data_IF_667554410071
#
_entry.id   IF_667554410071
#
_cell.length_a   1.000
_cell.length_b   1.000
_cell.length_c   1.000
_cell.angle_alpha   90.00
_cell.angle_beta   90.00
_cell.angle_gamma   90.00
#
_symmetry.space_group_name_H-M   'P 1'
#
loop_
_entity.id
_entity.type
_entity.pdbx_description
1 polymer ?
#
# COMPACT_ATOMS: atom_id res chain seq x y z
N UNK A 1 27.28 43.93 32.24
CA UNK A 1 26.19 44.58 33.21
C UNK A 1 24.95 45.00 32.55
N UNK A 2 24.18 43.80 32.71
CA UNK A 2 22.82 44.17 32.22
C UNK A 2 21.74 43.78 33.27
N UNK A 3 20.99 44.03 34.30
CA UNK A 3 19.95 43.22 35.12
C UNK A 3 18.76 43.06 34.28
N UNK A 4 18.63 41.91 34.25
CA UNK A 4 17.06 41.33 34.32
C UNK A 4 15.96 41.47 34.68
N UNK A 5 15.41 42.48 35.28
CA UNK A 5 14.11 42.54 36.32
C UNK A 5 13.32 41.13 36.44
N UNK A 6 13.36 40.36 37.54
CA UNK A 6 12.14 39.66 37.37
C UNK A 6 11.12 39.79 37.68
N UNK A 7 9.83 39.82 37.30
CA UNK A 7 8.82 40.10 37.60
C UNK A 7 8.08 39.46 38.48
N UNK A 8 7.63 39.92 39.60
CA UNK A 8 7.01 39.20 40.88
C UNK A 8 5.90 38.35 40.09
N UNK A 9 5.31 37.22 41.44
CA UNK A 9 4.00 36.52 41.40
C UNK A 9 2.98 37.68 42.15
N UNK A 10 3.78 38.76 42.22
CA UNK A 10 2.38 39.63 42.83
C UNK A 10 1.85 40.59 42.10
N UNK A 11 2.50 40.61 40.47
CA UNK A 11 2.08 41.64 39.49
C UNK A 11 1.13 40.85 39.11
N UNK A 12 1.21 39.06 38.76
CA UNK A 12 0.28 38.36 38.11
C UNK A 12 -0.78 38.13 38.80
N UNK A 13 -0.88 38.24 40.49
CA UNK A 13 -1.84 37.94 40.78
C UNK A 13 -3.43 39.65 40.83
N UNK A 14 -2.69 40.44 40.95
CA UNK A 14 -2.87 42.58 40.47
C UNK A 14 -3.91 41.92 38.89
N UNK A 15 -3.57 41.48 38.14
CA UNK A 15 -3.99 41.43 36.56
C UNK A 15 -5.55 40.54 37.03
N UNK A 16 -5.47 39.47 37.71
CA UNK A 16 -6.30 38.74 38.10
C UNK A 16 -7.95 39.00 38.47
N UNK A 17 -7.58 40.48 39.12
CA UNK A 17 -8.89 40.58 40.46
C UNK A 17 -9.04 41.97 39.39
N UNK A 18 -9.19 42.59 38.19
CA UNK A 18 -9.47 43.67 37.99
C UNK A 18 -10.72 43.32 37.10
N UNK A 19 -11.79 43.28 37.23
CA UNK A 19 -12.91 44.04 36.66
C UNK A 19 -13.71 43.65 35.93
N UNK A 20 -15.15 42.48 36.22
CA UNK A 20 -16.17 42.56 35.05
C UNK A 20 -16.64 43.62 34.89
N UNK A 21 -16.24 44.39 34.20
CA UNK A 21 -17.50 45.48 33.86
C UNK A 21 -18.47 44.80 32.83
N UNK A 22 -19.81 44.96 33.54
CA UNK A 22 -21.03 44.89 33.13
C UNK A 22 -21.58 45.84 32.03
N UNK A 23 -21.42 45.57 30.48
CA UNK A 23 -21.64 46.18 29.42
C UNK A 23 -23.18 46.34 29.46
N UNK A 24 -23.54 47.69 30.05
CA UNK A 24 -25.26 47.85 30.15
C UNK A 24 -25.11 48.07 28.36
N UNK A 25 -26.12 47.23 27.87
CA UNK A 25 -26.90 47.24 26.92
C UNK A 25 -27.69 47.94 26.97
N UNK A 26 -27.91 49.24 25.58
CA UNK A 26 -28.98 50.39 25.54
C UNK A 26 -29.98 50.05 24.52
N UNK A 27 -30.98 50.36 25.22
CA UNK A 27 -32.49 49.57 24.14
C UNK A 27 -32.11 50.46 22.73
N UNK A 28 -31.42 51.08 22.32
CA UNK A 28 -31.39 51.49 21.14
C UNK A 28 -30.47 50.37 19.95
N UNK A 29 -29.67 50.24 20.68
CA UNK A 29 -28.07 48.89 19.99
C UNK A 29 -29.43 47.48 19.85
N UNK A 30 -30.09 47.59 20.53
CA UNK A 30 -30.82 46.34 20.04
C UNK A 30 -32.48 46.59 19.38
N UNK A 31 -32.89 47.54 19.28
CA UNK A 31 -33.83 48.07 17.97
C UNK A 31 -33.05 48.10 16.75
N UNK A 32 -31.59 48.44 16.93
CA UNK A 32 -31.09 48.29 15.51
C UNK A 32 -30.96 47.14 15.12
N UNK A 33 -30.65 46.34 15.61
CA UNK A 33 -29.76 44.88 15.04
C UNK A 33 -31.54 44.21 14.96
N UNK A 34 -32.53 44.67 15.60
CA UNK A 34 -33.82 43.86 15.14
C UNK A 34 -34.17 44.60 13.88
N UNK A 35 -33.69 45.83 13.23
CA UNK A 35 -34.23 46.23 12.10
C UNK A 35 -33.25 45.69 11.12
N UNK A 36 -31.79 45.50 11.27
CA UNK A 36 -31.54 44.70 10.60
C UNK A 36 -31.88 43.59 9.98
N UNK A 37 -32.09 42.75 10.86
CA UNK A 37 -32.21 41.70 10.64
C UNK A 37 -33.66 41.30 9.96
N UNK A 38 -34.94 42.00 10.57
CA UNK A 38 -36.16 42.31 9.64
C UNK A 38 -35.79 42.86 8.07
N UNK A 39 -34.84 43.67 8.07
CA UNK A 39 -34.28 44.15 6.45
C UNK A 39 -33.78 42.96 5.49
N UNK A 40 -32.96 42.48 6.47
CA UNK A 40 -32.07 41.33 5.60
C UNK A 40 -33.34 40.16 5.21
N UNK A 41 -34.29 39.61 6.21
CA UNK A 41 -35.40 38.97 5.90
C UNK A 41 -36.09 39.34 4.75
N UNK A 42 -36.55 40.86 4.28
CA UNK A 42 -37.44 40.84 3.83
C UNK A 42 -36.75 40.85 2.01
N UNK A 43 -35.57 41.47 2.36
CA UNK A 43 -34.67 41.05 1.23
C UNK A 43 -34.09 39.40 0.73
N UNK A 44 -34.33 38.54 1.62
CA UNK A 44 -34.34 37.40 1.11
C UNK A 44 -35.61 36.79 0.01
N UNK A 45 -36.52 37.23 1.36
CA UNK A 45 -37.98 36.91 0.32
C UNK A 45 -38.24 37.54 -0.79
N UNK A 46 -37.66 38.51 -1.06
CA UNK A 46 -37.52 39.39 -2.98
C UNK A 46 -36.82 38.73 -3.71
N UNK A 47 -35.83 38.36 -3.03
CA UNK A 47 -35.33 38.05 -4.00
C UNK A 47 -35.66 36.02 -4.08
N UNK A 48 -36.16 35.21 -3.25
CA UNK A 48 -37.47 34.27 -3.84
C UNK A 48 -38.29 34.17 -4.48
N UNK A 49 -39.01 35.27 -4.10
CA UNK A 49 -40.31 35.96 -5.50
C UNK A 49 -39.92 36.33 -6.63
N UNK A 50 -38.38 36.70 -7.03
CA UNK A 50 -38.14 37.30 -8.26
C UNK A 50 -37.52 35.90 -8.90
N UNK A 51 -37.15 34.76 -8.17
CA UNK A 51 -36.79 33.63 -8.63
C UNK A 51 -38.02 32.87 -8.99
N UNK A 52 -39.06 33.20 -8.54
CA UNK A 52 -40.46 32.23 -8.69
C UNK A 52 -41.06 33.33 -10.09
N UNK A 53 -41.19 34.17 -10.11
CA UNK A 53 -41.50 35.23 -11.28
C UNK A 53 -40.91 35.09 -12.38
N UNK A 54 -39.35 34.78 -12.23
CA UNK A 54 -38.32 34.52 -13.42
C UNK A 54 -38.83 33.04 -13.94
N UNK A 55 -39.78 31.87 -13.09
CA UNK A 55 -39.73 30.42 -13.69
C UNK A 55 -41.28 30.55 -14.01
N UNK A 56 -42.11 31.44 -14.40
CA UNK A 56 -43.45 31.90 -15.08
C UNK A 56 -43.35 32.61 -16.50
N UNK A 57 -41.76 32.50 -16.92
CA UNK A 57 -42.23 32.36 -18.23
C UNK A 57 -42.35 31.48 -19.54
N UNK A 58 -43.30 31.48 -20.12
CA UNK A 58 -44.05 30.58 -21.35
C UNK A 58 -43.05 29.62 -21.79
N UNK A 59 -42.45 28.45 -21.84
CA UNK A 59 -41.92 27.70 -22.61
C UNK A 59 -42.59 27.41 -24.00
N UNK A 60 -42.45 28.53 -24.91
CA UNK A 60 -42.51 28.34 -26.15
C UNK A 60 -41.64 28.66 -26.95
N UNK A 61 -40.76 28.02 -27.91
CA UNK A 61 -40.01 28.26 -28.78
C UNK A 61 -38.66 28.19 -28.53
N UNK A 62 -38.42 27.31 -28.24
CA UNK A 62 -37.09 26.54 -28.60
C UNK A 62 -37.12 25.70 -29.10
N UNK A 63 -37.26 25.28 -30.26
CA UNK A 63 -36.97 24.08 -30.97
C UNK A 63 -35.62 23.99 -31.10
N UNK A 64 -35.05 23.40 -30.06
CA UNK A 64 -33.61 22.17 -29.73
C UNK A 64 -33.74 21.38 -30.88
N UNK A 65 -32.86 22.09 -32.07
CA UNK A 65 -31.57 21.18 -33.14
C UNK A 65 -30.60 20.11 -31.72
N UNK A 66 -31.53 19.23 -31.02
CA UNK A 66 -30.67 18.57 -30.57
C UNK A 66 -29.94 17.75 -31.36
N UNK A 67 -28.78 18.09 -31.79
CA UNK A 67 -27.79 17.72 -32.14
C UNK A 67 -27.86 16.16 -31.49
N UNK A 68 -27.83 14.89 -32.44
CA UNK A 68 -27.57 13.98 -32.00
C UNK A 68 -26.39 13.65 -31.39
N UNK A 69 -26.46 13.38 -29.61
CA UNK A 69 -25.53 13.12 -28.55
C UNK A 69 -24.89 11.78 -29.44
N UNK A 70 -23.64 12.21 -29.52
CA UNK A 70 -22.65 11.03 -29.99
C UNK A 70 -23.06 10.75 -28.98
N UNK A 71 -23.01 8.97 -29.56
CA UNK A 71 -22.87 7.83 -28.28
C UNK A 71 -21.85 8.23 -27.39
N UNK A 72 -22.16 8.16 -26.34
CA UNK A 72 -21.27 8.00 -25.04
C UNK A 72 -20.29 7.27 -25.87
N UNK A 73 -19.30 7.71 -25.96
CA UNK A 73 -18.35 6.62 -25.88
C UNK A 73 -17.77 5.75 -24.68
N UNK A 74 -18.44 4.46 -24.61
CA UNK A 74 -18.27 3.26 -23.94
C UNK A 74 -16.80 3.84 -23.12
N UNK A 75 -16.41 3.67 -21.95
CA UNK A 75 -15.21 3.97 -21.32
C UNK A 75 -14.28 2.69 -21.60
N UNK A 76 -13.02 3.74 -21.76
CA UNK A 76 -12.15 2.88 -22.35
C UNK A 76 -11.66 1.84 -21.26
N UNK A 77 -11.50 0.44 -21.67
CA UNK A 77 -11.39 -0.33 -20.34
C UNK A 77 -9.26 -0.26 -20.01
N UNK A 78 -9.48 -1.29 -19.19
CA UNK A 78 -7.94 -0.82 -18.68
C UNK A 78 -6.74 -1.73 -19.47
N UNK A 79 -7.53 -2.88 -19.91
CA UNK A 79 -6.71 -3.23 -21.43
C UNK A 79 -6.15 -2.67 -22.86
N UNK A 80 -7.00 -1.74 -22.91
CA UNK A 80 -7.31 -0.30 -24.09
C UNK A 80 -6.15 0.40 -23.30
N UNK A 81 -6.55 1.17 -22.34
CA UNK A 81 -4.83 1.89 -22.08
C UNK A 81 -4.08 1.37 -21.90
N UNK A 82 -3.45 0.14 -21.62
CA UNK A 82 -2.08 -0.69 -21.57
C UNK A 82 -1.70 -0.70 -23.15
N UNK A 83 -2.60 -0.27 -24.37
CA UNK A 83 -2.34 -0.89 -25.59
C UNK A 83 -1.51 0.83 -25.81
N UNK A 84 -2.12 1.58 -25.52
CA UNK A 84 -2.06 3.30 -25.58
C UNK A 84 -0.62 3.87 -25.01
N UNK A 85 -0.68 2.83 -23.51
CA UNK A 85 0.58 3.76 -22.53
C UNK A 85 2.39 2.99 -22.63
N UNK A 86 3.17 4.18 -23.15
CA UNK A 86 4.16 3.58 -23.16
C UNK A 86 4.86 3.21 -21.46
N UNK A 87 5.72 2.24 -21.37
CA UNK A 87 5.85 2.03 -19.98
C UNK A 87 7.04 3.13 -19.64
N UNK A 88 7.87 3.90 -21.01
CA UNK A 88 9.32 4.62 -20.86
C UNK A 88 8.42 6.10 -20.27
N UNK A 89 7.39 6.20 -20.72
CA UNK A 89 6.80 7.76 -20.43
C UNK A 89 6.56 7.85 -18.33
N UNK A 90 6.39 6.30 -18.05
CA UNK A 90 5.92 6.41 -16.71
C UNK A 90 7.25 6.29 -15.53
N UNK A 91 8.67 5.97 -16.80
CA UNK A 91 10.38 5.42 -15.67
C UNK A 91 10.40 7.08 -14.96
N UNK A 92 10.08 6.63 -14.10
CA UNK A 92 10.44 7.85 -12.82
C UNK A 92 9.92 9.10 -12.79
N UNK A 93 8.77 9.10 -13.34
CA UNK A 93 7.34 10.24 -13.74
C UNK A 93 7.60 11.24 -12.00
N UNK A 94 7.87 12.34 -12.08
CA UNK A 94 7.87 13.39 -11.63
C UNK A 94 6.64 14.35 -11.38
N UNK A 95 5.76 13.84 -12.19
CA UNK A 95 4.62 15.31 -12.52
C UNK A 95 3.40 14.08 -12.07
N UNK A 96 2.15 14.46 -11.36
CA UNK A 96 1.34 14.23 -11.45
C UNK A 96 0.58 13.88 -12.87
N UNK A 97 0.48 14.82 -13.78
CA UNK A 97 0.06 14.52 -14.88
C UNK A 97 0.69 14.89 -15.91
N UNK A 98 0.49 14.47 -17.54
CA UNK A 98 1.58 14.67 -18.75
C UNK A 98 0.40 14.51 -19.93
N UNK A 99 0.92 15.22 -20.90
CA UNK A 99 0.40 14.86 -22.17
C UNK A 99 1.06 13.87 -23.01
N UNK A 100 0.34 13.38 -23.47
CA UNK A 100 0.84 12.02 -24.20
C UNK A 100 0.08 12.09 -25.49
N UNK A 101 0.50 12.31 -26.48
CA UNK A 101 0.14 12.35 -27.89
C UNK A 101 -0.44 11.02 -28.43
N UNK A 102 -1.90 10.75 -28.91
CA UNK A 102 -2.21 9.54 -29.50
C UNK A 102 -2.67 9.48 -30.84
N UNK A 103 -2.75 9.35 -32.32
CA UNK A 103 -2.62 9.23 -33.01
C UNK A 103 -3.18 10.74 -33.96
N UNK A 104 -2.19 11.53 -33.37
CA UNK A 104 -2.78 13.34 -33.76
C UNK A 104 -3.78 13.74 -32.74
N UNK A 105 -4.11 13.08 -31.66
CA UNK A 105 -4.95 13.77 -30.38
C UNK A 105 -3.85 13.78 -29.41
N UNK A 106 -3.77 14.74 -28.38
CA UNK A 106 -3.16 15.30 -27.40
C UNK A 106 -3.99 14.61 -25.88
N UNK A 107 -3.69 13.55 -25.74
CA UNK A 107 -4.40 13.24 -23.89
C UNK A 107 -3.74 13.83 -23.13
N UNK A 108 -4.51 14.24 -22.49
CA UNK A 108 -3.92 14.43 -20.78
C UNK A 108 -4.32 13.53 -19.79
N UNK A 109 -3.13 12.66 -19.12
CA UNK A 109 -2.92 11.84 -18.35
C UNK A 109 -2.37 11.91 -17.17
N UNK A 110 -3.54 11.67 -16.00
CA UNK A 110 -3.44 12.30 -14.36
C UNK A 110 -3.38 11.01 -14.16
N UNK A 111 -1.71 10.56 -12.75
CA UNK A 111 -1.65 9.57 -12.47
C UNK A 111 -2.24 9.65 -10.80
N UNK A 112 -2.18 8.35 -10.70
CA UNK A 112 -2.12 8.43 -8.61
C UNK A 112 -1.08 8.68 -8.00
N UNK A 113 0.43 9.18 -8.77
CA UNK A 113 1.17 9.65 -7.83
C UNK A 113 1.01 10.64 -6.83
N UNK A 114 1.60 10.64 -5.80
CA UNK A 114 2.46 11.66 -4.85
C UNK A 114 3.86 12.33 -5.88
N UNK A 115 3.56 13.03 -6.03
CA UNK A 115 4.30 14.05 -7.00
C UNK A 115 5.95 14.17 -5.45
N UNK A 116 5.45 14.53 -4.48
CA UNK A 116 6.35 14.94 -3.36
C UNK A 116 7.34 13.37 -3.10
N UNK A 117 6.10 12.56 -2.45
CA UNK A 117 6.91 11.58 -2.70
C UNK A 117 8.04 10.92 -3.31
N UNK A 118 7.32 10.97 -4.94
CA UNK A 118 7.98 10.34 -5.92
C UNK A 118 9.02 11.09 -6.04
N UNK A 119 9.47 12.31 -5.76
CA UNK A 119 10.53 13.17 -5.92
C UNK A 119 11.68 12.73 -4.65
N UNK A 120 10.98 12.73 -3.61
CA UNK A 120 11.72 12.92 -2.72
C UNK A 120 12.65 11.37 -2.43
N UNK A 121 11.71 9.86 -2.85
CA UNK A 121 12.34 8.97 -3.22
C UNK A 121 13.13 8.76 -4.50
N UNK A 122 13.18 9.29 -5.29
CA UNK A 122 14.28 9.05 -6.32
C UNK A 122 15.41 9.87 -6.07
N UNK A 123 16.03 11.41 -5.08
CA UNK A 123 16.77 12.26 -4.37
C UNK A 123 17.13 11.45 -3.42
N UNK A 124 17.05 10.38 -2.46
CA UNK A 124 17.41 9.15 -1.70
C UNK A 124 18.13 8.59 -2.47
N UNK A 125 18.13 8.04 -3.46
CA UNK A 125 18.66 6.33 -4.23
C UNK A 125 19.79 6.76 -4.25
N UNK A 126 20.76 5.67 -3.65
CA UNK A 126 22.53 5.58 -3.47
C UNK A 126 22.47 4.55 -4.84
N UNK A 127 22.86 6.12 -6.10
CA UNK A 127 23.24 5.32 -7.59
C UNK A 127 24.85 5.17 -7.35
N UNK A 128 25.80 5.21 -6.23
CA UNK A 128 27.26 4.75 -6.68
C UNK A 128 27.09 3.46 -6.18
N UNK A 129 26.22 3.06 -4.94
CA UNK A 129 26.60 1.47 -4.44
C UNK A 129 25.67 0.28 -4.92
N UNK A 130 24.51 0.85 -6.11
CA UNK A 130 23.60 -0.22 -6.19
C UNK A 130 23.31 -0.35 -7.84
N UNK A 131 23.27 -1.39 -7.86
CA UNK A 131 23.14 -1.71 -9.39
C UNK A 131 21.42 -1.06 -9.85
N UNK A 132 20.83 -1.82 -9.19
CA UNK A 132 19.38 -1.98 -9.44
C UNK A 132 18.36 -1.58 -7.79
N UNK A 133 17.59 -0.18 -8.14
CA UNK A 133 17.06 -0.09 -7.07
C UNK A 133 15.21 0.18 -7.52
N UNK A 134 14.52 -0.86 -7.15
CA UNK A 134 12.85 -0.38 -7.25
C UNK A 134 12.36 -0.10 -5.94
N UNK A 135 11.73 0.60 -5.72
CA UNK A 135 10.58 0.85 -4.93
C UNK A 135 9.15 2.03 -5.05
N UNK A 136 8.23 0.64 -4.63
CA UNK A 136 6.80 0.63 -4.90
C UNK A 136 6.62 1.32 -3.99
N UNK A 137 5.33 2.31 -3.33
CA UNK A 137 4.68 2.35 -2.35
C UNK A 137 3.31 2.52 -2.97
N UNK A 138 2.26 1.97 -2.53
CA UNK A 138 0.99 1.66 -2.92
C UNK A 138 -0.33 1.72 -1.77
N UNK A 139 -1.17 2.71 -1.43
CA UNK A 139 -2.51 2.60 -0.77
C UNK A 139 -3.24 1.13 -0.84
N UNK A 140 -2.66 0.42 0.67
CA UNK A 140 -3.24 -0.67 1.02
C UNK A 140 -4.72 -1.38 0.01
N UNK A 141 -5.59 -0.53 0.25
CA UNK A 141 -6.84 -0.88 0.65
C UNK A 141 -7.53 -1.05 -1.44
N UNK A 142 -6.77 0.51 -2.05
CA UNK A 142 -7.03 0.57 -3.56
C UNK A 142 -6.35 0.08 -4.22
N UNK A 143 -4.93 0.46 -4.14
CA UNK A 143 -4.11 -0.59 -5.07
C UNK A 143 -3.34 0.33 -5.67
N UNK A 144 -4.05 1.85 -5.29
CA UNK A 144 -3.25 3.21 -6.14
C UNK A 144 -1.99 3.35 -5.70
N UNK A 145 -1.05 3.31 -6.90
CA UNK A 145 0.36 3.77 -6.79
C UNK A 145 0.98 5.14 -6.43
N UNK A 146 1.34 5.42 -5.21
CA UNK A 146 1.70 6.53 -5.05
C UNK A 146 3.22 7.15 -5.05
N UNK A 147 3.95 5.70 -5.24
CA UNK A 147 5.23 5.97 -6.18
C UNK A 147 5.95 4.99 -6.42
N UNK A 148 6.81 5.27 -7.60
CA UNK A 148 7.29 4.18 -8.43
C UNK A 148 8.22 4.37 -8.58
N UNK A 149 9.40 4.62 -8.25
CA UNK A 149 11.03 4.90 -8.25
C UNK A 149 11.69 3.95 -8.14
N UNK A 150 12.52 4.28 -9.52
CA UNK A 150 13.38 3.24 -9.74
C UNK A 150 14.67 3.78 -10.11
N UNK A 151 15.87 3.13 -10.27
CA UNK A 151 17.33 2.87 -10.74
C UNK A 151 17.72 1.74 -11.47
N UNK A 152 18.49 1.85 -12.88
CA UNK A 152 19.40 1.12 -13.13
C UNK A 152 20.65 1.10 -13.47
N UNK A 153 21.17 0.87 -13.18
CA UNK A 153 23.15 1.30 -13.49
C UNK A 153 23.68 1.28 -14.76
N UNK A 154 22.95 0.33 -15.46
CA UNK A 154 23.44 0.09 -16.78
C UNK A 154 22.19 0.30 -18.12
N UNK A 155 20.91 0.40 -17.33
CA UNK A 155 20.08 1.15 -18.64
C UNK A 155 19.27 1.79 -18.08
N UNK A 156 19.51 3.33 -17.94
CA UNK A 156 18.67 4.25 -17.52
C UNK A 156 17.24 4.34 -17.65
N UNK A 157 17.04 3.51 -18.94
CA UNK A 157 15.45 3.56 -19.39
C UNK A 157 14.26 2.53 -18.62
N UNK A 158 15.00 1.29 -17.90
CA UNK A 158 14.60 0.24 -17.60
C UNK A 158 13.65 0.82 -16.06
N UNK A 159 13.01 0.37 -15.80
CA UNK A 159 12.10 0.56 -14.60
C UNK A 159 12.06 -0.58 -13.36
N UNK A 160 13.15 -0.63 -13.25
CA UNK A 160 13.42 -2.01 -12.16
C UNK A 160 12.03 -2.66 -11.32
N UNK A 161 11.30 -1.45 -10.80
CA UNK A 161 10.08 -1.54 -9.94
C UNK A 161 8.98 -2.78 -11.25
N UNK A 162 9.14 -2.85 -12.24
CA UNK A 162 7.86 -3.59 -13.03
C UNK A 162 8.83 -4.64 -13.65
N UNK A 163 9.86 -4.83 -13.38
CA UNK A 163 10.82 -6.73 -13.93
C UNK A 163 10.59 -7.48 -12.78
N UNK A 164 10.45 -8.43 -13.13
CA UNK A 164 10.17 -9.76 -12.50
C UNK A 164 10.83 -10.79 -12.64
N UNK A 165 12.65 -10.40 -13.25
CA UNK A 165 13.46 -11.49 -12.93
C UNK A 165 14.37 -11.22 -11.70
N UNK A 166 13.70 -10.61 -10.56
CA UNK A 166 14.59 -10.62 -9.41
C UNK A 166 14.12 -11.63 -8.16
N UNK A 167 15.12 -12.37 -8.10
CA UNK A 167 14.97 -13.52 -6.99
C UNK A 167 14.18 -13.07 -6.22
N UNK A 168 12.95 -13.69 -5.60
CA UNK A 168 12.11 -13.46 -4.36
C UNK A 168 12.85 -13.55 -3.11
N UNK A 169 13.47 -14.58 -2.92
CA UNK A 169 14.54 -14.48 -1.85
C UNK A 169 13.64 -15.03 -0.66
N UNK A 170 13.74 -14.74 0.66
CA UNK A 170 12.77 -14.86 1.60
C UNK A 170 11.62 -14.22 1.72
N UNK A 171 11.09 -13.44 0.75
CA UNK A 171 10.04 -12.91 0.53
C UNK A 171 9.02 -13.93 0.05
N UNK A 172 9.51 -15.04 -0.19
CA UNK A 172 8.33 -16.31 -0.59
C UNK A 172 7.79 -16.86 0.72
N UNK A 173 8.02 -16.95 2.03
CA UNK A 173 8.17 -17.02 3.37
C UNK A 173 6.84 -15.91 3.64
N UNK A 174 6.50 -15.51 2.48
CA UNK A 174 5.11 -15.11 3.34
C UNK A 174 3.64 -15.71 2.29
N UNK A 175 4.40 -16.15 1.69
CA UNK A 175 3.25 -17.35 0.91
C UNK A 175 2.97 -18.51 1.31
N UNK A 176 4.26 -19.29 1.60
CA UNK A 176 4.63 -20.42 2.76
C UNK A 176 4.06 -19.93 4.38
N UNK A 177 4.26 -19.12 4.82
CA UNK A 177 3.24 -18.63 6.09
C UNK A 177 1.55 -18.64 5.95
N UNK A 178 1.21 -18.39 5.48
CA UNK A 178 0.08 -18.20 4.26
C UNK A 178 -0.56 -19.72 4.24
N UNK A 179 -0.06 -19.99 3.37
CA UNK A 179 -0.12 -21.62 3.02
C UNK A 179 -0.49 -22.46 4.53
N UNK A 180 0.76 -22.20 5.61
CA UNK A 180 0.85 -23.38 6.67
C UNK A 180 -0.07 -22.69 7.61
N UNK A 181 -0.84 -21.52 7.43
CA UNK A 181 -1.85 -21.09 8.75
C UNK A 181 -2.98 -21.69 8.23
N UNK A 182 -3.18 -21.80 7.24
CA UNK A 182 -4.70 -22.33 6.02
C UNK A 182 -5.05 -23.56 5.99
N UNK A 183 -3.57 -24.34 5.68
CA UNK A 183 -3.58 -25.50 5.31
C UNK A 183 -3.28 -26.56 6.76
N UNK A 184 -2.41 -26.13 7.93
CA UNK A 184 -2.37 -26.98 9.03
C UNK A 184 -2.66 -26.51 10.25
N UNK A 185 -3.06 -25.21 10.22
CA UNK A 185 -3.99 -24.86 11.37
C UNK A 185 -3.05 -24.08 12.47
N UNK A 186 -1.40 -23.84 11.72
CA UNK A 186 -0.44 -22.99 12.30
C UNK A 186 -0.84 -21.48 13.05
N UNK A 187 -0.69 -21.82 14.14
CA UNK A 187 -0.79 -20.14 14.66
C UNK A 187 0.86 -19.19 14.88
N UNK A 188 0.64 -17.66 15.06
CA UNK A 188 1.59 -17.17 15.50
C UNK A 188 2.43 -17.53 16.24
N UNK A 189 2.63 -18.09 17.68
CA UNK A 189 2.75 -18.49 18.44
C UNK A 189 3.13 -20.12 18.24
N UNK A 190 2.66 -20.85 17.24
CA UNK A 190 2.91 -22.30 17.36
C UNK A 190 4.35 -23.12 17.31
N UNK A 191 4.68 -23.79 17.93
CA UNK A 191 5.77 -24.49 18.26
C UNK A 191 6.97 -24.92 17.23
N UNK A 192 8.22 -24.28 16.66
CA UNK A 192 8.73 -24.69 15.42
C UNK A 192 10.50 -24.86 16.02
N UNK A 193 10.73 -25.90 15.28
CA UNK A 193 11.96 -26.76 15.75
C UNK A 193 13.14 -26.74 14.56
N UNK A 194 14.04 -26.56 15.10
CA UNK A 194 15.29 -26.47 13.91
C UNK A 194 16.58 -26.97 14.38
N UNK A 195 17.48 -27.46 13.52
CA UNK A 195 19.31 -27.87 14.17
C UNK A 195 19.53 -26.92 12.94
N UNK A 196 20.88 -26.59 13.54
CA UNK A 196 21.75 -25.97 13.00
C UNK A 196 21.64 -24.31 12.95
N UNK A 197 22.31 -23.45 12.07
CA UNK A 197 22.24 -21.98 11.82
C UNK A 197 20.99 -21.73 10.95
N UNK A 198 20.49 -20.67 11.30
CA UNK A 198 19.23 -20.42 10.98
C UNK A 198 19.00 -19.84 9.36
N UNK A 199 20.24 -19.45 9.21
CA UNK A 199 20.36 -18.87 7.62
C UNK A 199 20.79 -20.07 6.60
N UNK A 200 21.13 -21.07 6.77
CA UNK A 200 21.69 -22.26 6.12
C UNK A 200 20.46 -23.15 6.18
N UNK A 201 20.48 -23.70 4.78
CA UNK A 201 19.67 -24.75 4.10
C UNK A 201 20.57 -25.77 4.09
N UNK A 202 20.49 -27.30 4.68
CA UNK A 202 21.53 -28.17 4.32
C UNK A 202 20.39 -29.28 4.75
N UNK A 203 20.63 -30.79 3.91
CA UNK A 203 19.37 -31.76 4.03
C UNK A 203 19.37 -32.54 5.63
N UNK A 204 20.64 -32.39 6.13
CA UNK A 204 20.92 -32.69 7.29
C UNK A 204 19.79 -31.83 8.40
N UNK A 205 19.51 -30.60 7.97
CA UNK A 205 18.82 -29.53 8.56
C UNK A 205 17.16 -30.05 9.04
N UNK A 206 16.68 -30.63 7.84
CA UNK A 206 15.28 -31.56 7.38
C UNK A 206 15.39 -32.53 7.94
N UNK A 207 14.71 -32.49 9.26
CA UNK A 207 15.04 -33.32 10.02
C UNK A 207 13.58 -33.13 11.36
N UNK A 208 13.00 -33.96 11.69
CA UNK A 208 12.37 -33.90 13.30
C UNK A 208 12.99 -34.47 14.23
N UNK A 209 14.00 -35.41 13.72
CA UNK A 209 14.74 -35.68 15.50
C UNK A 209 15.37 -34.61 16.54
N UNK A 210 14.72 -34.80 17.15
CA UNK A 210 15.18 -34.10 18.54
C UNK A 210 16.32 -34.12 19.00
N UNK A 211 17.39 -33.45 19.32
CA UNK A 211 18.38 -33.20 20.15
C UNK A 211 18.90 -32.35 20.85
N UNK A 212 19.96 -32.61 21.33
CA UNK A 212 20.57 -31.21 22.41
C UNK A 212 20.84 -29.85 21.72
N UNK A 213 20.79 -30.00 20.41
CA UNK A 213 20.86 -28.96 20.00
C UNK A 213 19.54 -28.42 19.36
N UNK A 214 18.69 -28.83 19.45
CA UNK A 214 17.39 -27.91 18.62
C UNK A 214 17.14 -27.11 19.73
N UNK A 215 16.75 -26.41 18.50
CA UNK A 215 15.91 -24.92 18.79
C UNK A 215 15.01 -24.92 18.44
N UNK A 216 13.63 -24.12 19.91
CA UNK A 216 12.59 -24.23 19.84
C UNK A 216 12.22 -22.81 19.81
N UNK A 217 11.48 -22.18 18.72
CA UNK A 217 10.74 -20.77 18.68
C UNK A 217 9.59 -20.80 18.24
N UNK A 218 9.25 -19.75 18.80
CA UNK A 218 7.21 -19.70 18.06
C UNK A 218 7.66 -19.55 15.97
N UNK A 219 6.43 -19.80 15.43
CA UNK A 219 6.55 -19.47 14.37
C UNK A 219 6.50 -18.27 14.06
N UNK A 220 6.49 -16.99 14.60
CA UNK A 220 5.96 -15.79 14.91
C UNK A 220 7.68 -15.06 15.11
N UNK A 221 8.77 -15.96 15.44
CA UNK A 221 9.77 -15.77 15.88
C UNK A 221 11.03 -16.49 14.35
N UNK A 222 10.36 -17.33 14.15
CA UNK A 222 11.23 -18.03 12.92
C UNK A 222 11.20 -17.38 11.48
N UNK A 223 9.68 -16.82 11.53
CA UNK A 223 9.25 -16.17 9.95
C UNK A 223 9.95 -14.50 10.69
N UNK A 224 9.95 -13.80 11.86
CA UNK A 224 10.84 -12.71 11.69
C UNK A 224 12.10 -12.54 11.64
N UNK A 225 12.92 -13.52 12.32
CA UNK A 225 14.24 -13.93 11.70
C UNK A 225 14.51 -14.81 10.79
N UNK A 226 13.47 -15.02 10.30
CA UNK A 226 13.83 -15.63 8.37
C UNK A 226 14.31 -17.03 8.80
N UNK A 227 14.09 -18.04 9.75
CA UNK A 227 14.91 -19.23 10.09
C UNK A 227 14.60 -20.10 8.88
N UNK A 228 15.70 -20.66 7.66
CA UNK A 228 15.33 -21.19 6.76
C UNK A 228 15.33 -22.72 6.86
N UNK A 229 16.16 -23.33 7.97
CA UNK A 229 15.15 -24.94 8.09
C UNK A 229 14.10 -25.04 8.75
N UNK A 230 13.41 -24.29 9.52
CA UNK A 230 11.77 -24.12 9.86
C UNK A 230 11.16 -24.27 8.11
N UNK A 231 11.19 -22.62 7.29
CA UNK A 231 9.98 -22.77 6.30
C UNK A 231 10.69 -24.13 5.29
N UNK A 232 11.86 -24.70 5.56
CA UNK A 232 12.49 -25.96 4.35
C UNK A 232 11.78 -27.27 4.85
N UNK A 233 11.73 -27.03 6.23
CA UNK A 233 10.61 -28.43 7.12
C UNK A 233 9.11 -27.95 6.76
N UNK A 234 8.78 -26.89 6.47
CA UNK A 234 7.05 -26.91 6.17
C UNK A 234 7.21 -27.13 4.69
N UNK A 235 7.72 -26.50 3.81
CA UNK A 235 7.77 -27.17 2.38
C UNK A 235 8.00 -28.55 2.28
N UNK A 236 8.97 -29.40 2.72
CA UNK A 236 9.18 -30.93 2.24
C UNK A 236 8.50 -31.63 3.23
N UNK A 237 7.89 -31.48 4.38
CA UNK A 237 7.07 -31.91 5.04
C UNK A 237 5.69 -32.46 5.25
N UNK A 238 5.47 -31.08 4.60
CA UNK A 238 3.92 -30.36 5.34
C UNK A 238 3.34 -29.88 3.47
N UNK A 239 4.30 -28.57 3.08
CA UNK A 239 2.77 -28.27 1.81
C UNK A 239 3.51 -29.43 1.03
N UNK A 240 4.91 -29.80 0.62
CA UNK A 240 5.01 -30.23 -0.66
C UNK A 240 4.84 -29.25 -1.80
N UNK A 241 5.28 -30.42 -2.68
CA UNK A 241 4.63 -29.46 -4.21
C UNK A 241 3.44 -28.90 -5.15
N UNK A 242 2.42 -30.00 -4.37
CA UNK A 242 1.02 -29.69 -4.34
C UNK A 242 0.61 -28.54 -3.81
N UNK A 243 0.71 -27.91 -2.57
CA UNK A 243 0.64 -26.85 -1.90
C UNK A 243 1.22 -25.70 -2.08
N UNK A 244 2.38 -25.72 -2.43
CA UNK A 244 3.47 -24.49 -2.91
C UNK A 244 2.94 -24.38 -4.73
N UNK A 245 2.25 -25.21 -5.33
CA UNK A 245 1.97 -24.49 -6.63
C UNK A 245 0.54 -24.15 -6.65
N UNK A 246 -0.38 -24.33 -5.60
CA UNK A 246 -1.64 -24.18 -5.51
C UNK A 246 -1.66 -22.55 -4.22
N UNK A 247 -0.81 -22.59 -3.55
CA UNK A 247 -0.18 -21.00 -3.15
C UNK A 247 0.13 -20.44 -3.85
N UNK A 248 1.32 -20.32 -4.04
CA UNK A 248 2.12 -19.20 -5.64
C UNK A 248 0.52 -18.74 -5.97
N UNK A 249 -0.06 -19.87 -7.04
CA UNK A 249 -1.07 -19.63 -7.68
C UNK A 249 -2.18 -18.74 -7.25
N UNK A 250 -2.38 -18.88 -5.96
CA UNK A 250 -3.59 -18.01 -5.10
C UNK A 250 -2.65 -16.68 -5.12
N UNK A 251 -1.37 -16.12 -4.92
CA UNK A 251 -0.72 -15.01 -4.58
C UNK A 251 -0.40 -14.73 -5.94
N UNK A 252 -0.70 -15.00 -7.31
CA UNK A 252 -0.63 -14.43 -8.35
C UNK A 252 0.89 -14.42 -9.40
N UNK A 253 1.27 -15.22 -8.76
CA UNK A 253 2.19 -16.05 -9.94
C UNK A 253 2.11 -16.90 -11.43
N UNK A 254 3.42 -16.68 -11.75
CA UNK A 254 2.94 -16.83 -13.87
C UNK A 254 1.87 -16.49 -14.05
N UNK A 255 0.93 -15.31 -13.25
CA UNK A 255 -0.26 -15.17 -13.80
C UNK A 255 0.10 -13.56 -13.97
N UNK A 256 -0.57 -12.70 -14.91
CA UNK A 256 -0.34 -11.05 -15.02
C UNK A 256 -1.19 -10.09 -14.09
N UNK A 257 -0.23 -9.86 -13.72
CA UNK A 257 -1.15 -8.53 -12.45
C UNK A 257 -1.92 -7.56 -13.80
N UNK A 258 -3.44 -7.70 -12.91
CA UNK A 258 -4.23 -6.30 -13.99
C UNK A 258 -3.65 -5.15 -13.77
N UNK A 259 -2.54 -4.15 -14.63
CA UNK A 259 -2.19 -3.28 -14.27
C UNK A 259 -2.09 -2.78 -15.54
N UNK A 260 -2.10 -1.46 -15.67
CA UNK A 260 -2.09 -0.33 -17.29
C UNK A 260 -1.31 -0.12 -17.83
N UNK A 261 0.38 -0.99 -17.46
CA UNK A 261 1.74 -0.95 -18.05
C UNK A 261 1.88 -2.40 -18.46
N UNK A 262 2.88 -2.66 -19.53
CA UNK A 262 3.05 -4.03 -19.21
C UNK A 262 4.06 -4.31 -18.08
N UNK A 263 3.84 -5.34 -17.47
CA UNK A 263 4.43 -5.96 -16.50
C UNK A 263 4.50 -8.19 -16.64
N UNK A 264 5.64 -8.24 -16.69
CA UNK A 264 5.75 -9.99 -16.98
C UNK A 264 5.40 -10.47 -15.83
N UNK A 265 4.68 -11.54 -15.81
CA UNK A 265 3.90 -12.21 -14.73
C UNK A 265 5.65 -12.51 -14.10
N UNK A 266 5.39 -12.37 -12.53
CA UNK A 266 6.24 -13.28 -11.70
C UNK A 266 6.41 -14.56 -11.71
N UNK A 267 7.74 -15.26 -11.77
CA UNK A 267 8.14 -16.60 -11.86
C UNK A 267 8.01 -17.33 -10.62
N UNK A 268 7.02 -18.38 -11.01
CA UNK A 268 7.20 -18.99 -9.79
C UNK A 268 7.28 -21.11 -10.61
N UNK A 269 8.47 -21.67 -10.00
CA UNK A 269 8.76 -23.15 -10.59
C UNK A 269 9.22 -23.84 -9.44
N UNK A 270 8.66 -25.09 -9.56
CA UNK A 270 9.21 -26.24 -8.04
C UNK A 270 9.39 -27.64 -8.71
N UNK A 271 10.52 -28.08 -8.90
CA UNK A 271 10.44 -29.38 -9.08
C UNK A 271 9.67 -30.83 -8.57
N UNK A 272 10.07 -32.31 -8.94
CA UNK A 272 9.64 -33.37 -7.83
C UNK A 272 10.69 -33.44 -6.81
N UNK A 273 11.67 -32.97 -7.03
CA UNK A 273 12.54 -33.09 -5.78
C UNK A 273 12.83 -32.33 -4.45
N UNK A 274 11.64 -33.35 -3.29
CA UNK A 274 11.63 -33.25 -2.21
C UNK A 274 12.69 -31.58 -1.72
N UNK A 275 14.03 -31.86 -1.46
CA UNK A 275 14.90 -30.79 -1.31
C UNK A 275 14.63 -29.38 -2.14
N UNK A 276 14.10 -29.35 -3.10
CA UNK A 276 13.54 -28.24 -4.08
C UNK A 276 12.45 -27.57 -3.51
N UNK A 277 11.38 -28.40 -3.09
CA UNK A 277 10.04 -27.71 -2.04
C UNK A 277 10.97 -27.17 -0.74
N UNK A 278 11.51 -27.76 -0.43
CA UNK A 278 12.39 -26.54 0.72
C UNK A 278 12.79 -25.59 0.74
N UNK A 279 14.18 -25.54 -0.38
CA UNK A 279 14.47 -24.54 -1.11
C UNK A 279 13.44 -23.57 -1.54
N UNK A 280 12.59 -23.71 -2.39
CA UNK A 280 11.44 -23.13 -2.66
C UNK A 280 10.51 -22.10 -1.30
N UNK A 281 10.19 -22.85 -0.34
CA UNK A 281 9.80 -22.86 0.53
C UNK A 281 10.50 -22.00 1.91
N UNK A 282 11.71 -21.96 1.71
CA UNK A 282 12.70 -21.01 2.51
C UNK A 282 13.01 -20.08 1.53
N UNK A 283 12.44 -19.88 0.56
CA UNK A 283 13.38 -18.68 -0.33
C UNK A 283 14.54 -18.65 -1.06
N UNK A 284 14.60 -20.09 -0.65
CA UNK A 284 16.65 -20.36 -1.04
C UNK A 284 16.67 -20.74 -2.02
N UNK A 285 16.25 -20.23 -2.97
CA UNK A 285 16.43 -20.24 -4.73
C UNK A 285 16.79 -19.49 -5.42
N UNK A 286 16.87 -19.33 -6.93
CA UNK A 286 16.85 -18.39 -7.91
C UNK A 286 16.07 -18.52 -8.69
N UNK A 287 15.25 -19.20 -8.68
CA UNK A 287 14.71 -19.34 -9.93
C UNK A 287 13.01 -19.08 -9.47
N UNK A 288 12.30 -19.03 -8.63
CA UNK A 288 11.30 -18.21 -7.97
C UNK A 288 11.61 -16.76 -8.30
N UNK A 289 11.11 -15.68 -8.92
CA UNK A 289 11.29 -14.07 -9.56
C UNK A 289 10.08 -13.54 -9.05
N UNK A 290 10.23 -12.24 -8.92
CA UNK A 290 9.30 -11.33 -8.35
C UNK A 290 9.57 -9.74 -8.83
N UNK A 291 8.55 -9.07 -9.21
CA UNK A 291 8.72 -7.53 -9.70
C UNK A 291 8.38 -6.67 -7.91
N UNK A 292 9.07 -5.70 -7.85
CA UNK A 292 8.11 -4.84 -6.67
C UNK A 292 6.97 -4.52 -6.43
N UNK A 293 6.38 -4.13 -7.67
CA UNK A 293 5.46 -4.01 -7.50
C UNK A 293 4.40 -5.48 -7.33
N UNK A 294 5.04 -6.57 -7.92
CA UNK A 294 3.86 -7.65 -6.72
C UNK A 294 4.31 -7.88 -5.90
N UNK A 295 5.61 -7.65 -5.27
CA UNK A 295 5.56 -7.59 -3.64
C UNK A 295 4.43 -6.94 -3.11
N UNK A 296 4.44 -5.56 -3.16
CA UNK A 296 3.37 -4.48 -3.24
C UNK A 296 2.20 -5.14 -2.68
N UNK A 297 1.55 -5.78 -4.17
CA UNK A 297 0.30 -6.25 -3.97
C UNK A 297 0.00 -7.50 -3.22
N UNK A 298 1.20 -8.51 -3.05
CA UNK A 298 1.22 -9.34 -1.99
C UNK A 298 0.89 -8.83 -0.63
N UNK A 299 1.88 -7.66 0.01
CA UNK A 299 1.41 -7.41 1.21
C UNK A 299 -0.16 -6.34 1.56
N UNK A 300 -0.09 -6.15 0.51
CA UNK A 300 -1.68 -5.65 0.52
C UNK A 300 -2.99 -6.66 0.80
N UNK A 301 -2.71 -8.20 0.41
CA UNK A 301 -3.38 -8.81 1.23
C UNK A 301 -3.59 -9.01 2.62
N UNK A 302 -2.13 -8.43 3.17
CA UNK A 302 -2.09 -8.69 4.72
C UNK A 302 -3.08 -7.81 5.32
N UNK A 303 -3.20 -6.71 4.84
CA UNK A 303 -4.47 -5.46 5.56
C UNK A 303 -5.76 -5.80 5.11
N UNK A 304 -6.06 -6.47 3.89
CA UNK A 304 -7.25 -6.84 3.27
C UNK A 304 -7.99 -8.28 3.77
N UNK A 305 -7.94 -8.38 4.83
CA UNK A 305 -8.25 -9.88 5.11
C UNK A 305 -7.98 -11.20 4.42
N UNK A 306 -6.81 -11.17 3.36
CA UNK A 306 -6.38 -11.86 3.00
C UNK A 306 -6.80 -11.55 1.03
N UNK A 307 -7.34 -10.58 0.64
CA UNK A 307 -7.37 -10.02 -1.00
C UNK A 307 -6.64 -9.16 -1.35
N UNK A 308 -5.53 -9.39 -2.30
CA UNK A 308 -4.74 -8.90 -2.88
C UNK A 308 -6.05 -7.90 -3.66
N UNK A 309 -5.61 -6.35 -3.91
CA UNK A 309 -6.00 -5.35 -5.02
C UNK A 309 -5.04 -5.34 -5.81
N UNK A 310 -5.51 -5.24 -7.02
CA UNK A 310 -5.14 -4.59 -8.65
C UNK A 310 -4.36 -3.39 -8.38
N UNK A 311 -3.00 -3.31 -8.58
CA UNK A 311 -2.45 -2.15 -8.47
C UNK A 311 -3.08 -1.13 -9.66
N UNK A 312 -2.88 0.28 -9.43
CA UNK A 312 -3.16 1.35 -10.73
C UNK A 312 -2.33 2.38 -10.35
N UNK A 313 -1.77 2.82 -11.55
CA UNK A 313 -1.12 4.01 -11.61
C UNK A 313 -1.66 5.66 -12.15
N UNK A 314 -2.45 5.06 -13.23
CA UNK A 314 -3.97 5.89 -13.71
C UNK A 314 -4.49 6.92 -12.76
N UNK A 315 -4.77 7.59 -12.54
CA UNK A 315 -6.20 8.07 -11.97
C UNK A 315 -7.49 8.13 -13.25
N UNK A 316 -6.78 9.51 -14.33
CA UNK A 316 -7.70 9.31 -15.44
C UNK A 316 -7.21 10.09 -16.34
N UNK A 317 -7.76 9.87 -17.62
CA UNK A 317 -6.91 10.32 -19.16
C UNK A 317 -8.81 11.09 -19.31
N UNK A 318 -8.09 12.32 -20.02
CA UNK A 318 -9.22 13.35 -20.88
C UNK A 318 -8.69 13.55 -21.92
N UNK A 319 -9.71 13.64 -22.85
CA UNK A 319 -9.45 14.02 -24.50
C UNK A 319 -8.92 15.86 -24.24
N UNK A 320 -8.84 16.53 -25.64
CA UNK A 320 -8.39 17.96 -25.51
C UNK A 320 -9.74 18.92 -25.55
N UNK A 321 -10.87 18.45 -25.48
CA UNK A 321 -12.24 18.90 -25.35
C UNK A 321 -12.85 18.52 -23.67
N UNK A 322 -12.09 17.93 -22.78
CA UNK A 322 -12.14 17.59 -21.56
C UNK A 322 -13.12 16.56 -21.11
N UNK A 323 -13.13 15.57 -22.53
CA UNK A 323 -14.40 14.38 -22.17
C UNK A 323 -12.94 13.09 -21.38
N UNK A 324 -14.05 12.86 -20.15
CA UNK A 324 -13.39 11.38 -19.67
C UNK A 324 -13.13 10.36 -20.32
N UNK A 325 -12.30 9.86 -20.98
CA UNK A 325 -12.01 8.67 -21.58
C UNK A 325 -12.03 7.86 -21.28
N UNK A 326 -10.93 7.59 -19.94
CA UNK A 326 -10.63 6.11 -18.38
C UNK A 326 -10.93 7.54 -17.16
N UNK A 327 -11.46 6.41 -16.51
CA UNK A 327 -11.69 6.72 -15.22
C UNK A 327 -11.02 5.48 -14.51
N UNK A 328 -10.17 5.36 -13.42
CA UNK A 328 -9.80 4.53 -12.49
C UNK A 328 -11.07 3.75 -11.77
N UNK A 329 -10.90 2.68 -11.30
CA UNK A 329 -11.97 1.97 -10.92
C UNK A 329 -11.19 0.71 -10.36
N UNK A 330 -12.01 0.37 -8.65
CA UNK A 330 -11.40 -0.66 -8.00
C UNK A 330 -11.35 -1.67 -9.29
N UNK A 331 -10.00 -2.36 -9.03
CA UNK A 331 -9.82 -3.51 -9.67
C UNK A 331 -10.39 -4.91 -8.73
N UNK A 332 -10.34 -6.27 -9.83
CA UNK A 332 -10.82 -7.28 -9.02
C UNK A 332 -9.94 -7.37 -7.71
N UNK A 333 -10.36 -7.96 -6.51
CA UNK A 333 -9.46 -8.43 -5.65
C UNK A 333 -9.36 -9.89 -5.86
N UNK A 334 -8.37 -10.80 -5.55
CA UNK A 334 -7.95 -12.20 -5.56
C UNK A 334 -7.54 -12.43 -4.19
N UNK A 335 -8.41 -13.23 -3.62
CA UNK A 335 -8.10 -13.91 -2.68
C UNK A 335 -6.62 -14.89 -2.52
N UNK A 336 -5.74 -14.39 -1.86
CA UNK A 336 -4.26 -14.97 -1.70
C UNK A 336 -4.96 -16.17 -0.34
N UNK A 337 -5.07 -16.06 0.72
CA UNK A 337 -4.92 -16.45 1.89
C UNK A 337 -6.53 -16.14 2.85
N UNK A 338 -6.80 -16.74 3.55
CA UNK A 338 -7.92 -16.71 4.56
C UNK A 338 -7.57 -15.10 5.70
N UNK A 339 -8.66 -14.10 6.31
CA UNK A 339 -8.64 -13.66 7.21
C UNK A 339 -7.78 -13.74 8.14
N UNK A 340 -7.52 -15.22 8.86
CA UNK A 340 -7.00 -15.97 9.77
C UNK A 340 -5.23 -15.87 9.19
N UNK A 341 -5.22 -16.37 8.39
CA UNK A 341 -3.64 -16.20 7.94
C UNK A 341 -3.26 -14.79 7.53
N UNK A 342 -3.97 -13.53 7.08
CA UNK A 342 -3.79 -12.05 7.14
C UNK A 342 -3.34 -11.54 8.22
N UNK A 343 -4.26 -12.49 9.49
CA UNK A 343 -4.19 -11.99 10.77
C UNK A 343 -3.05 -12.09 11.59
N UNK A 344 -2.28 -13.29 11.31
CA UNK A 344 -1.37 -14.12 11.83
C UNK A 344 0.03 -13.60 11.02
N UNK A 345 0.18 -13.41 9.50
CA UNK A 345 0.99 -12.90 9.01
C UNK A 345 1.41 -11.26 9.83
N UNK A 346 0.16 -10.14 10.04
CA UNK A 346 0.43 -9.24 10.07
C UNK A 346 1.23 -9.10 11.55
N UNK A 347 1.15 -10.22 12.58
CA UNK A 347 1.49 -10.18 13.74
C UNK A 347 3.15 -10.72 13.27
N UNK A 348 3.38 -11.53 12.44
CA UNK A 348 4.62 -12.13 11.91
C UNK A 348 5.27 -11.19 11.73
N UNK A 349 4.82 -10.06 10.81
CA UNK A 349 5.33 -8.91 9.96
C UNK A 349 5.88 -8.13 11.32
N UNK A 350 4.92 -7.56 11.87
CA UNK A 350 5.68 -6.46 13.33
C UNK A 350 6.77 -7.11 13.97
N UNK A 351 6.57 -8.36 14.23
CA UNK A 351 7.63 -9.12 14.81
C UNK A 351 8.99 -8.53 13.90
N UNK A 352 9.40 -8.96 12.41
CA UNK A 352 10.26 -8.39 12.00
C UNK A 352 10.95 -6.92 12.12
N UNK A 353 10.02 -6.30 12.16
CA UNK A 353 10.31 -4.75 12.87
C UNK A 353 10.86 -4.93 14.27
N UNK A 354 9.93 -5.28 15.07
CA UNK A 354 9.89 -4.93 16.26
C UNK A 354 11.31 -5.89 16.87
N UNK A 355 12.02 -6.86 16.21
CA UNK A 355 13.04 -7.87 17.19
C UNK A 355 13.84 -8.65 16.14
N UNK A 356 12.95 -8.76 14.86
CA UNK A 356 13.40 -9.49 13.66
C UNK A 356 14.64 -8.50 12.80
N UNK A 357 14.72 -9.33 11.59
CA UNK A 357 15.76 -8.91 10.84
C UNK A 357 15.93 -7.46 10.17
N UNK A 358 14.70 -6.70 10.69
CA UNK A 358 14.23 -5.27 10.12
C UNK A 358 14.81 -4.21 11.33
N UNK A 359 14.86 -4.87 12.46
CA UNK A 359 15.22 -3.95 13.69
C UNK A 359 15.60 -2.95 13.51
N UNK A 360 17.04 -2.99 12.94
CA UNK A 360 18.68 -1.98 12.95
C UNK A 360 18.08 -1.35 11.98
N UNK A 361 17.36 -1.11 11.22
CA UNK A 361 16.47 -0.06 10.45
C UNK A 361 15.81 0.80 10.93
N UNK A 362 14.72 -0.18 12.08
CA UNK A 362 13.36 1.03 12.59
C UNK A 362 13.97 1.22 13.75
N UNK A 363 15.24 1.02 14.14
CA UNK A 363 15.92 1.56 15.38
C UNK A 363 14.80 2.72 16.00
N UNK A 364 14.25 2.33 17.04
CA UNK A 364 13.83 3.60 17.94
C UNK A 364 12.14 3.86 17.54
N UNK A 365 12.00 2.95 16.33
CA UNK A 365 10.61 3.57 15.93
C UNK A 365 9.41 4.16 16.59
N UNK A 366 9.52 3.52 17.74
CA UNK A 366 8.37 3.73 18.92
C UNK A 366 8.69 5.30 19.95
N UNK A 367 9.82 5.93 19.11
CA UNK A 367 10.00 7.23 20.03
C UNK A 367 10.41 8.37 19.04
N UNK A 368 10.08 7.58 17.46
CA UNK A 368 9.97 8.22 16.70
C UNK A 368 8.76 9.21 16.50
N UNK A 369 8.26 10.37 16.15
CA UNK A 369 7.25 11.07 15.97
C UNK A 369 5.90 11.12 15.09
N UNK A 370 6.42 10.11 13.76
CA UNK A 370 5.28 9.99 12.67
C UNK A 370 5.11 8.08 12.86
N UNK A 371 6.75 7.50 13.32
CA UNK A 371 6.43 5.71 13.01
C UNK A 371 5.62 4.96 14.26
N UNK A 372 6.13 6.31 15.15
CA UNK A 372 5.60 5.24 16.62
C UNK A 372 3.64 5.06 16.83
N UNK A 373 2.99 6.30 15.72
CA UNK A 373 1.50 6.18 15.77
C UNK A 373 1.35 5.52 14.77
N UNK A 374 2.37 4.04 14.18
CA UNK A 374 1.67 3.24 13.09
C UNK A 374 2.03 1.91 13.44
N UNK A 375 1.06 1.13 12.83
CA UNK A 375 1.24 -0.04 12.90
C UNK A 375 1.91 -0.59 11.35
N UNK A 376 3.41 -1.42 11.71
CA UNK A 376 4.09 -1.29 10.91
C UNK A 376 5.12 -2.99 10.83
N UNK A 377 4.55 -3.68 10.08
CA UNK A 377 5.19 -4.97 9.56
C UNK A 377 5.78 -5.28 8.79
N UNK A 378 6.75 -6.41 8.02
CA UNK A 378 7.48 -6.50 7.07
C UNK A 378 7.96 -7.58 6.73
N UNK A 379 8.75 -8.41 5.90
CA UNK A 379 9.28 -9.45 5.80
C UNK A 379 10.85 -9.19 4.94
N UNK A 380 11.55 -9.30 5.40
CA UNK A 380 13.22 -8.74 4.54
C UNK A 380 13.81 -10.12 3.84
N UNK A 381 14.14 -9.89 2.65
CA UNK A 381 14.95 -11.15 1.92
C UNK A 381 16.16 -10.74 1.62
N UNK A 382 17.40 -11.54 1.31
CA UNK A 382 18.75 -11.39 0.80
C UNK A 382 18.94 -12.58 0.14
N UNK A 383 19.23 -12.60 -0.96
CA UNK A 383 20.25 -13.69 -1.76
C UNK A 383 21.28 -13.06 -2.90
N UNK A 384 22.27 -14.02 -2.67
CA UNK A 384 23.49 -13.70 -4.06
C UNK A 384 22.64 -14.24 -5.51
N UNK A 385 22.83 -13.20 -6.63
CA UNK A 385 22.89 -13.78 -7.92
C UNK A 385 23.74 -15.02 -8.21
N UNK A 386 23.39 -15.73 -9.00
CA UNK A 386 24.24 -16.58 -9.28
C UNK A 386 26.04 -16.65 -9.50
N UNK A 387 25.87 -15.46 -10.26
CA UNK A 387 27.42 -15.46 -10.14
C UNK A 387 27.58 -14.60 -9.46
N UNK A 388 27.51 -14.20 -8.40
CA UNK A 388 27.60 -13.52 -6.82
C UNK A 388 28.29 -12.46 -6.76
N UNK A 389 27.67 -11.31 -7.96
CA UNK A 389 28.56 -10.20 -8.48
C UNK A 389 26.89 -9.08 -7.78
N UNK A 390 25.94 -9.55 -7.88
CA UNK A 390 24.92 -8.88 -7.47
C UNK A 390 24.50 -9.44 -5.44
N UNK A 391 24.45 -8.59 -4.78
CA UNK A 391 23.65 -9.18 -3.41
C UNK A 391 21.76 -8.42 -3.77
N UNK A 392 21.19 -9.22 -3.61
CA UNK A 392 19.41 -8.76 -3.87
C UNK A 392 19.01 -8.43 -2.23
N UNK A 393 18.67 -7.11 -1.99
CA UNK A 393 18.23 -6.88 -0.40
C UNK A 393 16.72 -6.40 -0.69
N UNK A 394 15.78 -7.52 -0.23
CA UNK A 394 14.70 -6.54 0.21
C UNK A 394 13.82 -6.53 1.09
N UNK A 395 12.72 -5.52 0.84
CA UNK A 395 12.11 -5.47 2.48
C UNK A 395 10.11 -5.18 1.19
N UNK A 396 9.37 -6.15 2.11
CA UNK A 396 7.65 -6.19 1.23
C UNK A 396 7.15 -6.32 2.75
N UNK A 397 6.53 -4.85 2.78
CA UNK A 397 5.57 -4.72 4.18
C UNK A 397 4.70 -3.73 4.12
N UNK A 398 4.17 -3.39 5.13
CA UNK A 398 3.49 -1.99 5.59
C UNK A 398 3.13 -1.18 6.06
N UNK A 399 2.72 0.34 6.43
CA UNK A 399 2.26 0.75 7.45
C UNK A 399 0.98 1.31 7.49
N UNK A 400 0.29 0.99 8.53
CA UNK A 400 -0.83 1.56 8.75
C UNK A 400 -1.32 2.44 9.84
N UNK A 401 -2.37 3.48 10.02
CA UNK A 401 -2.50 4.72 11.05
C UNK A 401 -3.09 3.77 12.16
N UNK A 402 -2.90 3.41 13.49
CA UNK A 402 -3.12 2.92 14.85
C UNK A 402 -4.49 3.60 14.81
N UNK A 403 -5.08 4.92 14.80
CA UNK A 403 -5.94 5.71 14.95
C UNK A 403 -6.25 6.55 13.63
N UNK A 404 -6.99 5.86 12.86
CA UNK A 404 -6.81 6.67 11.40
C UNK A 404 -7.82 5.57 10.30
N UNK A 405 -7.22 6.11 9.00
CA UNK A 405 -7.94 5.25 7.56
C UNK A 405 -6.31 5.10 7.00
N UNK A 406 -5.14 5.86 7.26
CA UNK A 406 -4.02 5.75 5.89
C UNK A 406 -3.56 4.66 6.07
N UNK A 407 -3.47 3.86 4.88
CA UNK A 407 -2.63 2.58 5.01
C UNK A 407 -1.97 2.18 3.79
N UNK A 408 -0.76 1.87 4.12
CA UNK A 408 0.02 2.08 2.75
C UNK A 408 1.24 0.51 2.51
N UNK A 409 1.20 0.02 1.72
CA UNK A 409 2.40 -1.43 1.80
C UNK A 409 3.72 -0.55 0.93
N UNK A 410 4.46 -1.28 1.17
CA UNK A 410 5.87 -0.75 0.74
C UNK A 410 6.44 -1.95 0.52
N UNK A 411 6.69 -2.10 -1.07
CA UNK A 411 7.74 -2.81 -1.39
C UNK A 411 9.29 -2.44 -2.21
N UNK A 412 10.27 -2.95 -1.32
CA UNK A 412 12.05 -2.40 -1.88
C UNK A 412 12.52 -3.52 -2.18
N UNK A 413 13.18 -3.71 -3.54
CA UNK A 413 14.14 -4.18 -4.11
C UNK A 413 15.56 -3.31 -3.96
N UNK A 414 16.59 -3.67 -3.69
CA UNK A 414 17.96 -3.08 -3.61
C UNK A 414 19.14 -4.60 -4.64
N UNK A 415 19.37 -4.39 -5.33
CA UNK A 415 21.14 -4.78 -5.91
C UNK A 415 21.84 -4.55 -5.62
N UNK A 416 22.62 -4.95 -4.88
CA UNK A 416 24.32 -3.92 -4.03
C UNK A 416 25.32 -4.95 -5.07
N UNK A 417 26.13 -3.89 -5.21
CA UNK A 417 27.15 -4.67 -6.12
C UNK A 417 29.02 -5.22 -5.09
N UNK A 418 29.64 -4.31 -5.10
CA UNK A 418 30.92 -4.53 -4.21
C UNK A 418 30.23 -3.98 -3.21
N UNK A 419 29.86 -2.78 -2.43
CA UNK A 419 29.12 -2.99 -1.48
C UNK A 419 28.17 -2.18 -1.09
N UNK A 420 27.73 -2.76 -0.03
CA UNK A 420 26.41 -2.58 0.88
C UNK A 420 25.75 -1.19 0.80
N UNK A 421 25.38 -0.01 0.25
CA UNK A 421 24.76 1.13 0.95
C UNK A 421 23.27 0.79 1.52
N UNK A 422 22.61 1.88 0.89
CA UNK A 422 21.42 1.97 1.49
C UNK A 422 20.30 0.52 1.49
N UNK A 423 20.19 -0.05 2.38
CA UNK A 423 19.68 -1.07 2.23
C UNK A 423 18.17 -0.77 1.97
N UNK A 424 17.06 -1.89 1.44
CA UNK A 424 15.93 -2.00 1.15
C UNK A 424 14.86 -1.82 2.37
N UNK A 425 15.05 -1.92 3.75
CA UNK A 425 14.59 -1.61 4.95
C UNK A 425 14.65 -0.19 5.45
N UNK A 426 16.00 0.60 4.74
CA UNK A 426 15.93 2.29 4.96
C UNK A 426 15.34 2.76 4.55
N UNK A 427 15.20 2.54 2.83
CA UNK A 427 14.12 2.64 2.31
C UNK A 427 12.32 2.94 2.52
N UNK A 428 12.33 1.81 2.93
CA UNK A 428 10.80 1.35 3.15
C UNK A 428 10.94 2.57 4.44
N UNK A 429 11.55 2.32 5.67
CA UNK A 429 11.12 3.44 6.67
C UNK A 429 11.52 4.48 6.05
N UNK A 430 12.28 5.25 4.99
CA UNK A 430 12.37 6.59 4.46
C UNK A 430 11.01 6.91 3.89
N UNK A 431 10.24 5.70 3.18
CA UNK A 431 9.12 6.27 2.87
C UNK A 431 7.63 6.42 3.53
N UNK A 432 7.64 5.40 4.40
CA UNK A 432 6.70 5.53 5.88
C UNK A 432 6.87 7.03 6.48
N UNK A 433 7.99 7.24 7.00
CA UNK A 433 7.95 8.38 7.75
C UNK A 433 7.71 9.77 6.87
N UNK A 434 7.93 9.09 6.00
CA UNK A 434 7.66 10.92 4.42
C UNK A 434 6.38 11.14 4.31
N UNK A 435 5.29 9.48 3.99
CA UNK A 435 4.05 10.01 3.53
C UNK A 435 3.61 10.02 4.76
N UNK A 436 3.49 9.19 5.73
CA UNK A 436 2.89 9.72 7.33
C UNK A 436 3.18 10.73 7.77
N UNK A 437 4.98 11.77 7.51
CA UNK A 437 4.78 12.66 8.42
C UNK A 437 4.51 14.03 7.60
N UNK A 438 4.19 13.80 5.93
CA UNK A 438 3.73 14.90 5.09
C UNK A 438 1.85 15.20 4.75
N UNK A 439 0.99 14.62 5.45
CA UNK A 439 0.02 14.65 5.22
C UNK A 439 -0.80 15.35 3.84
N UNK A 440 -0.52 16.60 3.22
CA UNK A 440 -0.76 17.24 2.27
C UNK A 440 -1.05 16.81 0.77
N UNK A 441 -2.02 15.61 0.93
CA UNK A 441 -2.36 14.87 -0.03
C UNK A 441 -3.72 13.45 0.18
N UNK A 442 -3.94 13.66 1.01
CA UNK A 442 -4.89 12.36 1.95
C UNK A 442 -6.57 13.34 0.91
N UNK A 443 -6.40 12.52 -0.45
CA UNK A 443 -7.99 12.62 -1.05
C UNK A 443 -9.04 11.80 0.01
N UNK A 444 -9.94 12.70 0.55
CA UNK A 444 -10.82 12.30 1.51
C UNK A 444 -11.37 11.37 0.21
N UNK A 445 -11.88 10.00 0.15
CA UNK A 445 -12.46 9.03 -0.84
C UNK A 445 -13.96 8.96 0.12
N UNK A 446 -14.97 9.18 -1.35
CA UNK A 446 -16.71 9.39 -0.44
C UNK A 446 -16.94 8.24 -0.22
N UNK A 447 -16.87 8.01 0.87
CA UNK A 447 -17.66 6.46 1.54
C UNK A 447 -18.47 6.09 0.85
N UNK A 448 -18.43 4.69 0.20
CA UNK A 448 -19.30 3.77 -0.28
C UNK A 448 -20.31 3.68 0.52
N UNK A 449 -21.70 4.09 0.34
CA UNK A 449 -22.42 3.65 1.06
C UNK A 449 -22.32 2.12 1.04
N UNK A 450 -22.42 1.27 1.71
CA UNK A 450 -22.35 -0.58 2.70
C UNK A 450 -24.09 -0.68 2.40
N UNK A 451 -24.50 -1.30 1.27
CA UNK A 451 -26.18 -1.32 1.09
C UNK A 451 -26.48 -2.62 2.11
N UNK A 452 -26.65 -2.65 2.83
CA UNK A 452 -27.24 -3.15 4.15
C UNK A 452 -28.05 -4.34 3.88
N UNK A 453 -27.32 -5.57 3.66
CA UNK A 453 -28.42 -6.56 3.49
C UNK A 453 -29.43 -7.23 4.68
N UNK A 454 -30.58 -6.29 3.40
CA UNK A 454 -32.52 -7.01 4.08
C UNK A 454 -32.11 -8.03 4.83
N UNK A 455 -32.29 -8.85 6.05
CA UNK A 455 -32.23 -10.08 6.66
C UNK A 455 -33.60 -10.36 6.15
N UNK A 456 -33.76 -11.18 5.75
CA UNK A 456 -35.67 -11.84 4.90
C UNK A 456 -35.60 -12.74 6.19
N UNK A 457 -36.63 -12.36 7.44
CA UNK A 457 -37.18 -13.66 7.90
C UNK A 457 -37.72 -14.57 7.35
N UNK A 458 -37.32 -15.72 7.19
CA UNK A 458 -38.08 -16.78 6.98
C UNK A 458 -39.13 -17.12 7.94
N UNK A 459 -40.14 -17.53 7.59
CA UNK A 459 -41.91 -17.81 8.54
C UNK A 459 -41.32 -19.12 9.05
N UNK A 460 -41.63 -19.83 10.16
CA UNK A 460 -41.31 -20.98 10.51
C UNK A 460 -42.73 -21.53 10.63
N UNK A 461 -42.82 -23.03 9.74
CA UNK A 461 -44.12 -23.49 9.70
C UNK A 461 -45.18 -24.13 11.03
N UNK A 462 -45.81 -23.88 11.45
CA UNK A 462 -46.82 -24.49 12.68
C UNK A 462 -46.59 -25.78 12.55
N UNK A 463 -46.62 -26.30 13.70
CA UNK A 463 -47.23 -28.27 13.88
C UNK A 463 -48.44 -28.38 13.66
N UNK A 464 -49.58 -28.69 13.52
CA UNK A 464 -50.64 -29.15 13.53
C UNK A 464 -50.72 -30.32 14.83
N UNK A 465 -51.83 -30.12 15.51
CA UNK A 465 -52.27 -30.79 16.33
C UNK A 465 -52.76 -32.47 16.38
#
# INVERSE_FOLDING_TARGET
>A
MNRRQRASWRDYQADLRGGATARRFSLRSTVRAIAGVLLALVAVVGIVALFRAAGDLPRAMAAHISAPASPAAEPVSKDEVRQLLDEKAFNNLTEKSFALPVEGRVLQVETTLDANLQNYLLDKIDRQNSRHVGIVVMEAETGRLLAMAGFDKFDPSANPCLRSDFPAASIFKIVTAASAVDQFGYAADSPMQFNGYKHTLYKRQLTDAVNRYTTTVSFRDAFAESVNPVFGKLGEFRLRKPLLEKSADAFGFNEPLDFELPLPPSHFQVSDEPYNWAEVASGFNRETTISPLHGAVMASAVLNGGAMVAPSIVDRIVDASGEVLYRWQPGREQQAMSARAATALSQMMETTIASGTARKAFRKFRQDKVLSRLQIGGKTGSIDSRSHDVRYDWFVGFARERQGQGAVVVAVMVGHEKYIGIRATQYARMAMTYYFGHPAGKVSLPSVPVSGSASRRVPTPSRPT
#
